data_IF_944380033322
#
_entry.id   IF_944380033322
#
_cell.length_a   1.000
_cell.length_b   1.000
_cell.length_c   1.000
_cell.angle_alpha   90.00
_cell.angle_beta   90.00
_cell.angle_gamma   90.00
#
_symmetry.space_group_name_H-M   'P 1'
#
loop_
_entity.id
_entity.type
_entity.pdbx_description
1 polymer ?
#
# COMPACT_ATOMS: atom_id res chain seq x y z
N UNK A 1 -10.96 -39.71 -23.06
CA UNK A 1 -10.42 -38.91 -22.28
C UNK A 1 -9.55 -37.86 -22.58
N UNK A 2 -9.83 -36.81 -23.46
CA UNK A 2 -9.55 -35.81 -24.19
C UNK A 2 -10.06 -34.36 -23.03
N UNK A 3 -10.60 -34.58 -22.01
CA UNK A 3 -11.23 -33.19 -22.10
C UNK A 3 -10.29 -33.02 -20.65
N UNK A 4 -9.70 -33.36 -19.76
CA UNK A 4 -9.27 -33.36 -18.28
C UNK A 4 -7.38 -32.70 -18.45
N UNK A 5 -7.28 -33.14 -19.77
CA UNK A 5 -5.73 -32.25 -20.30
C UNK A 5 -5.62 -31.22 -20.69
N UNK A 6 -7.16 -30.49 -21.48
CA UNK A 6 -7.04 -29.45 -23.01
C UNK A 6 -7.58 -28.04 -21.13
N UNK A 7 -8.60 -28.65 -20.09
CA UNK A 7 -8.80 -27.70 -18.57
C UNK A 7 -7.35 -27.82 -17.93
N UNK A 8 -6.48 -28.30 -17.90
CA UNK A 8 -4.86 -27.87 -16.95
C UNK A 8 -4.05 -26.80 -18.04
N UNK A 9 -4.00 -26.98 -19.16
CA UNK A 9 -3.18 -26.25 -19.54
C UNK A 9 -4.00 -25.06 -20.03
N UNK A 10 -5.07 -24.88 -20.09
CA UNK A 10 -5.88 -23.23 -19.71
C UNK A 10 -5.99 -22.69 -18.70
N UNK A 11 -5.91 -23.20 -17.40
CA UNK A 11 -5.89 -22.61 -15.82
C UNK A 11 -4.23 -22.29 -15.53
N UNK A 12 -3.36 -23.08 -16.23
CA UNK A 12 -2.21 -22.84 -15.78
C UNK A 12 -1.94 -21.42 -16.55
N UNK A 13 -2.00 -21.57 -17.77
CA UNK A 13 -2.08 -20.00 -18.64
C UNK A 13 -2.43 -18.74 -17.53
N UNK A 14 -3.65 -19.05 -17.60
CA UNK A 14 -4.47 -17.71 -16.76
C UNK A 14 -3.52 -17.90 -15.23
N UNK A 15 -3.57 -18.77 -14.48
CA UNK A 15 -3.00 -18.83 -13.67
C UNK A 15 -1.87 -17.98 -13.44
N UNK A 16 -0.46 -18.01 -14.52
CA UNK A 16 0.47 -17.86 -14.56
C UNK A 16 0.39 -15.78 -14.91
N UNK A 17 -0.23 -15.42 -15.75
CA UNK A 17 -1.21 -14.27 -16.13
C UNK A 17 -1.25 -13.74 -14.73
N UNK A 18 -2.25 -14.43 -13.72
CA UNK A 18 -2.44 -13.31 -12.89
C UNK A 18 -1.21 -13.57 -11.94
N UNK A 19 -0.89 -14.34 -11.75
CA UNK A 19 0.58 -13.82 -10.99
C UNK A 19 1.72 -12.90 -11.05
N UNK A 20 1.71 -12.65 -12.96
CA UNK A 20 2.50 -11.75 -13.43
C UNK A 20 1.94 -10.51 -13.02
N UNK A 21 0.51 -10.22 -12.93
CA UNK A 21 -0.01 -8.97 -12.10
C UNK A 21 -0.16 -8.42 -10.64
N UNK A 22 -0.07 -9.66 -9.85
CA UNK A 22 0.35 -9.58 -8.44
C UNK A 22 1.38 -9.91 -8.31
N UNK A 23 2.55 -10.44 -8.93
CA UNK A 23 4.37 -9.79 -8.61
C UNK A 23 4.75 -8.40 -9.06
N UNK A 24 4.25 -7.59 -8.98
CA UNK A 24 4.22 -5.78 -9.79
C UNK A 24 5.54 -5.61 -8.83
N UNK A 25 5.89 -4.13 -9.51
CA UNK A 25 6.99 -3.14 -8.81
C UNK A 25 6.61 -2.66 -7.05
N UNK A 26 5.39 -2.53 -7.46
CA UNK A 26 4.77 -1.90 -6.13
C UNK A 26 4.74 -3.01 -5.16
N UNK A 27 3.75 -4.36 -5.24
CA UNK A 27 3.89 -5.57 -4.57
C UNK A 27 5.68 -5.15 -3.79
N UNK A 28 6.28 -5.62 -4.42
CA UNK A 28 7.87 -5.91 -3.89
C UNK A 28 8.60 -4.69 -3.33
N UNK A 29 8.38 -3.32 -4.06
CA UNK A 29 8.36 -2.27 -3.03
C UNK A 29 7.40 -2.37 -1.38
N UNK A 30 6.08 -2.52 -1.50
CA UNK A 30 5.35 -2.33 -0.56
C UNK A 30 6.19 -3.44 0.82
N UNK A 31 6.26 -4.99 0.25
CA UNK A 31 7.62 -5.62 0.95
C UNK A 31 8.65 -5.57 1.48
N UNK A 32 9.74 -4.72 0.54
CA UNK A 32 11.00 -4.34 1.70
C UNK A 32 10.79 -2.93 2.30
N UNK A 33 10.05 -2.41 1.61
CA UNK A 33 9.45 -1.29 2.85
C UNK A 33 9.38 -1.93 4.09
N UNK A 34 8.07 -2.53 4.31
CA UNK A 34 7.35 -3.26 5.60
C UNK A 34 8.04 -3.56 6.10
N UNK A 35 9.27 -4.53 5.47
CA UNK A 35 10.04 -5.26 6.37
C UNK A 35 10.67 -4.46 7.40
N UNK A 36 10.82 -3.11 7.49
CA UNK A 36 11.70 -1.92 8.41
C UNK A 36 10.50 -2.28 9.36
N UNK A 37 11.15 -2.57 11.12
CA UNK A 37 10.42 -2.44 11.99
C UNK A 37 9.25 -0.83 12.48
N UNK A 38 9.99 0.15 11.92
CA UNK A 38 9.94 1.32 12.12
C UNK A 38 8.62 1.85 11.33
N UNK A 39 8.45 0.72 10.00
CA UNK A 39 7.48 1.35 9.03
C UNK A 39 6.56 0.31 9.54
N UNK A 40 6.56 -0.55 9.75
CA UNK A 40 5.17 -1.41 10.58
C UNK A 40 4.98 -1.05 11.65
N UNK A 41 5.45 -0.29 12.60
CA UNK A 41 5.54 0.56 13.70
C UNK A 41 4.52 1.94 13.37
N UNK A 42 4.81 2.01 12.49
CA UNK A 42 3.87 3.47 11.92
C UNK A 42 2.43 3.06 10.96
N UNK A 43 2.66 2.23 10.41
CA UNK A 43 1.45 1.82 9.33
C UNK A 43 0.58 1.20 10.54
N UNK A 44 0.91 0.43 11.61
CA UNK A 44 0.16 0.30 12.48
C UNK A 44 -0.24 1.10 13.48
N UNK A 45 0.35 1.96 13.89
CA UNK A 45 -0.17 3.11 14.85
C UNK A 45 -0.96 3.64 13.96
N UNK A 46 -1.13 4.02 13.19
CA UNK A 46 -2.14 4.66 11.64
C UNK A 46 -3.36 3.78 12.01
N UNK A 47 -3.37 2.97 11.62
CA UNK A 47 -4.17 2.13 11.43
C UNK A 47 -5.41 1.59 12.68
N UNK A 48 -4.79 1.59 13.66
CA UNK A 48 -5.03 1.27 15.29
C UNK A 48 -6.01 2.71 15.98
N UNK A 49 -5.15 3.94 15.58
CA UNK A 49 -5.37 5.12 16.09
C UNK A 49 -6.33 5.39 15.45
N UNK A 50 -6.20 5.24 13.58
CA UNK A 50 -6.64 6.37 13.05
C UNK A 50 -7.90 5.60 11.98
N UNK A 51 -7.94 4.36 11.98
CA UNK A 51 -8.37 3.39 10.89
C UNK A 51 -8.04 3.63 9.74
N UNK A 52 -6.88 3.92 9.75
CA UNK A 52 -6.21 4.32 8.17
C UNK A 52 -5.60 3.08 7.71
N UNK A 53 -6.04 2.77 6.12
CA UNK A 53 -5.86 1.79 5.76
C UNK A 53 -4.13 1.48 5.17
N UNK A 54 -3.00 0.36 5.54
CA UNK A 54 -2.17 0.48 5.38
C UNK A 54 -1.49 -0.07 3.49
N UNK A 55 -2.15 -0.59 3.38
CA UNK A 55 -2.00 -0.63 1.66
C UNK A 55 -2.09 0.93 1.41
N UNK A 56 -3.07 1.78 1.45
CA UNK A 56 -3.41 3.20 0.79
C UNK A 56 -2.28 3.94 1.36
N UNK A 57 -1.59 3.57 2.61
CA UNK A 57 -0.43 4.49 2.84
C UNK A 57 1.16 3.81 2.55
N UNK A 58 0.96 3.02 2.20
CA UNK A 58 2.48 1.91 1.63
C UNK A 58 2.18 2.74 0.17
N UNK A 59 0.89 3.00 -0.57
CA UNK A 59 0.87 2.77 -2.12
C UNK A 59 1.59 4.47 -2.30
N UNK A 60 0.78 5.88 -1.42
CA UNK A 60 0.45 6.84 -1.20
C UNK A 60 2.61 7.44 -1.60
N UNK A 61 3.41 6.29 -0.17
CA UNK A 61 4.57 6.36 -0.29
C UNK A 61 5.41 6.07 -1.51
N UNK A 62 4.87 5.14 -1.84
CA UNK A 62 5.72 4.42 -3.52
C UNK A 62 5.30 5.26 -4.63
N UNK A 63 4.27 6.09 -4.90
CA UNK A 63 4.15 7.03 -5.85
C UNK A 63 4.84 8.46 -6.12
N UNK A 64 5.73 8.50 -4.26
CA UNK A 64 6.37 9.64 -3.85
C UNK A 64 7.43 9.61 -4.27
N UNK A 65 7.94 8.18 -4.58
CA UNK A 65 8.97 7.83 -5.05
C UNK A 65 9.04 7.93 -6.63
N UNK A 66 8.00 7.35 -6.91
CA UNK A 66 8.05 7.06 -8.71
C UNK A 66 7.41 8.58 -9.22
N UNK A 67 7.53 9.90 -8.22
CA UNK A 67 7.45 11.38 -8.64
C UNK A 67 5.93 11.27 -9.44
N UNK A 68 5.21 10.32 -8.27
CA UNK A 68 3.64 10.51 -8.79
C UNK A 68 3.07 11.27 -7.83
N UNK A 69 1.74 11.61 -7.92
CA UNK A 69 0.46 12.56 -7.07
C UNK A 69 -0.45 11.40 -6.41
N UNK A 70 -0.67 11.20 -5.20
CA UNK A 70 -1.89 10.41 -4.95
C UNK A 70 -2.74 11.17 -5.89
N UNK A 71 -4.07 10.31 -6.32
CA UNK A 71 -5.35 10.56 -6.89
C UNK A 71 -6.19 9.78 -6.28
N UNK A 72 -6.95 10.42 -4.81
CA UNK A 72 -8.17 9.90 -4.25
C UNK A 72 -9.41 9.63 -5.01
N UNK A 73 -9.35 10.39 -5.77
CA UNK A 73 -10.82 10.13 -6.77
C UNK A 73 -10.71 8.80 -7.25
N UNK A 74 -9.63 8.78 -8.54
CA UNK A 74 -9.51 7.44 -9.26
C UNK A 74 -9.19 5.99 -8.31
N UNK A 75 -9.30 6.36 -7.24
CA UNK A 75 -9.07 5.16 -5.75
C UNK A 75 -10.55 5.08 -5.16
N UNK A 76 -11.63 5.60 -5.42
CA UNK A 76 -12.79 5.89 -5.02
C UNK A 76 -13.77 5.70 -5.57
N UNK A 77 -13.65 5.40 -7.37
CA UNK A 77 -14.20 5.45 -8.06
C UNK A 77 -14.19 3.84 -8.78
N UNK A 78 -12.65 2.98 -8.20
CA UNK A 78 -12.64 1.91 -8.31
C UNK A 78 -13.36 0.85 -7.30
N UNK A 79 -14.49 0.50 -7.84
CA UNK A 79 -15.83 -0.23 -6.99
C UNK A 79 -14.84 -2.10 -6.75
N UNK A 80 -14.01 -2.32 -7.13
CA UNK A 80 -13.51 -3.78 -7.63
C UNK A 80 -12.51 -3.60 -6.13
N UNK A 81 -11.53 -2.06 -6.14
CA UNK A 81 -10.94 -1.96 -4.69
C UNK A 81 -11.34 -1.59 -3.93
N UNK A 82 -12.82 -1.06 -3.63
CA UNK A 82 -13.17 -0.63 -2.49
C UNK A 82 -13.98 -1.47 -2.14
N UNK A 83 -14.36 -2.92 -2.83
CA UNK A 83 -14.77 -4.28 -1.97
C UNK A 83 -13.68 -5.09 -1.21
N UNK A 84 -12.67 -5.01 -1.88
CA UNK A 84 -11.33 -5.65 -1.48
C UNK A 84 -10.76 -5.03 0.04
N UNK A 85 -10.66 -3.53 0.31
CA UNK A 85 -10.46 -2.67 1.16
C UNK A 85 -11.22 -2.71 2.13
N UNK A 86 -12.42 -2.52 1.71
CA UNK A 86 -13.49 -2.48 2.99
C UNK A 86 -14.42 -3.43 3.47
N UNK A 87 -14.66 -4.35 2.90
CA UNK A 87 -15.39 -5.72 3.04
C UNK A 87 -14.49 -6.82 2.65
N UNK A 88 -13.78 -7.65 2.33
CA UNK A 88 -13.26 -8.68 1.62
C UNK A 88 -11.71 -8.88 3.21
N UNK A 89 -10.78 -7.77 3.11
CA UNK A 89 -9.33 -7.36 4.11
C UNK A 89 -10.11 -7.22 5.07
N UNK A 90 -10.86 -6.70 5.72
CA UNK A 90 -11.46 -6.55 7.30
C UNK A 90 -12.02 -8.13 7.85
N UNK A 91 -12.92 -8.51 6.86
CA UNK A 91 -13.28 -9.75 7.09
C UNK A 91 -12.33 -10.54 8.02
N UNK A 92 -11.17 -10.90 6.70
CA UNK A 92 -10.04 -12.14 6.92
C UNK A 92 -9.25 -11.09 8.14
N UNK A 93 -9.20 -9.91 7.83
CA UNK A 93 -8.28 -10.21 9.12
C UNK A 93 -9.50 -9.90 10.61
N UNK A 94 -10.60 -9.90 10.53
CA UNK A 94 -11.50 -9.81 12.31
C UNK A 94 -11.26 -11.59 11.95
N UNK A 95 -11.76 -12.18 11.23
CA UNK A 95 -11.37 -13.93 11.28
C UNK A 95 -9.66 -14.33 12.40
N UNK A 96 -9.09 -13.52 11.75
CA UNK A 96 -7.65 -13.95 12.11
C UNK A 96 -7.82 -13.35 13.66
N UNK A 97 -8.15 -12.19 13.97
CA UNK A 97 -8.04 -12.01 14.94
C UNK A 97 -8.35 -12.37 16.20
N UNK A 98 -9.82 -12.85 15.67
CA UNK A 98 -10.59 -14.01 16.67
C UNK A 98 -10.41 -15.52 16.91
N UNK A 99 -9.31 -16.14 15.91
CA UNK A 99 -8.43 -16.92 16.17
C UNK A 99 -7.50 -16.49 17.46
N UNK A 100 -6.91 -15.71 17.60
CA UNK A 100 -6.18 -15.02 19.10
C UNK A 100 -5.20 -15.15 18.39
N UNK A 101 -4.29 -13.88 18.93
CA UNK A 101 -2.72 -13.31 18.37
C UNK A 101 -1.90 -14.47 19.76
N UNK A 102 -2.01 -14.86 20.44
CA UNK A 102 -1.52 -16.01 21.15
C UNK A 102 -1.30 -17.23 20.24
N UNK A 103 -1.98 -17.60 19.21
CA UNK A 103 -2.32 -18.54 18.24
C UNK A 103 -1.31 -18.42 17.21
N UNK A 104 0.16 -17.95 17.27
CA UNK A 104 0.80 -17.89 15.94
C UNK A 104 1.16 -18.92 15.41
N UNK A 105 1.27 -20.13 16.30
CA UNK A 105 1.60 -21.16 15.32
C UNK A 105 0.08 -22.08 15.13
N UNK A 106 -0.95 -21.60 15.77
CA UNK A 106 -1.84 -22.47 15.19
C UNK A 106 -2.06 -22.65 13.71
N UNK A 107 -2.24 -23.72 12.70
CA UNK A 107 -2.66 -24.05 11.65
C UNK A 107 -3.33 -23.07 11.02
N UNK A 108 -4.97 -22.67 11.87
CA UNK A 108 -5.61 -22.39 11.17
C UNK A 108 -5.15 -20.05 11.24
N UNK A 109 -4.80 -20.17 12.01
CA UNK A 109 -4.09 -18.76 12.10
C UNK A 109 -3.25 -18.37 11.35
N UNK A 110 -1.97 -19.06 10.75
CA UNK A 110 -1.58 -19.40 9.61
C UNK A 110 -1.66 -19.23 8.33
N UNK A 111 -3.09 -20.14 8.11
CA UNK A 111 -3.56 -20.43 6.39
C UNK A 111 -4.40 -18.64 6.77
N UNK A 112 -5.05 -18.11 8.07
CA UNK A 112 -5.54 -17.15 7.82
C UNK A 112 -4.90 -15.76 7.49
N UNK A 113 -3.68 -15.95 7.95
CA UNK A 113 -2.52 -14.57 7.95
C UNK A 113 -2.21 -14.97 6.37
N UNK A 114 -2.13 -16.17 5.87
CA UNK A 114 -1.77 -16.27 4.11
C UNK A 114 -2.12 -15.82 3.54
N UNK A 115 -4.03 -15.62 3.91
CA UNK A 115 -5.59 -15.20 2.88
C UNK A 115 -5.28 -13.86 3.32
N UNK A 116 -4.70 -13.06 3.94
CA UNK A 116 -4.71 -11.67 4.26
C UNK A 116 -4.14 -11.06 3.54
N UNK A 117 -2.77 -11.67 3.49
CA UNK A 117 -1.89 -11.20 2.97
C UNK A 117 -2.32 -11.62 0.70
N UNK A 118 -2.45 -12.69 0.98
CA UNK A 118 -2.82 -12.92 -0.68
C UNK A 118 -3.59 -12.14 -1.20
N UNK A 119 -5.02 -11.31 -0.21
CA UNK A 119 -6.12 -10.16 -0.68
C UNK A 119 -5.42 -8.94 -0.43
N UNK A 120 -4.52 -8.86 0.37
CA UNK A 120 -3.34 -7.72 0.53
C UNK A 120 -2.79 -7.32 -1.15
N UNK A 121 -2.12 -8.32 -1.71
CA UNK A 121 -1.82 -8.65 -3.30
C UNK A 121 -2.26 -8.46 -4.16
N UNK A 122 -3.56 -9.20 -4.11
CA UNK A 122 -4.92 -8.45 -4.81
C UNK A 122 -5.39 -7.07 -4.88
N UNK A 123 -5.28 -6.58 -3.69
CA UNK A 123 -5.55 -5.13 -3.29
C UNK A 123 -4.39 -4.18 -3.85
N UNK A 124 -3.36 -4.72 -3.86
CA UNK A 124 -2.08 -3.39 -4.47
C UNK A 124 -2.45 -3.79 -5.89
N UNK A 125 -2.18 -5.14 -6.69
CA UNK A 125 -2.28 -5.13 -7.59
C UNK A 125 -3.21 -4.27 -8.59
N UNK A 126 -4.43 -4.20 -7.98
CA UNK A 126 -5.33 -3.30 -8.44
C UNK A 126 -4.83 -1.48 -8.45
N UNK A 127 -4.35 -1.37 -6.99
CA UNK A 127 -3.82 -0.24 -6.90
C UNK A 127 -2.65 0.26 -7.94
N UNK A 128 -1.88 -0.98 -8.32
CA UNK A 128 -0.56 -0.88 -9.35
C UNK A 128 -1.74 -0.49 -10.65
N UNK A 129 -2.19 -0.71 -11.13
CA UNK A 129 -2.88 -1.04 -12.62
C UNK A 129 -3.49 0.51 -12.33
N UNK A 130 -4.09 1.47 -11.35
CA UNK A 130 -4.75 3.01 -11.61
C UNK A 130 -3.49 3.46 -12.08
N UNK A 131 -3.83 4.22 -13.13
CA UNK A 131 -3.28 5.81 -14.18
C UNK A 131 -2.91 6.38 -12.90
N UNK A 132 -1.35 6.81 -13.15
CA UNK A 132 -0.37 7.47 -12.55
C UNK A 132 -0.83 8.79 -13.01
N UNK A 133 -0.23 10.00 -12.28
CA UNK A 133 0.04 11.33 -12.37
C UNK A 133 1.29 11.81 -11.90
N UNK A 134 1.68 12.29 -13.23
CA UNK A 134 3.80 12.58 -12.66
C UNK A 134 3.42 14.02 -12.48
N UNK A 135 4.33 14.24 -11.55
CA UNK A 135 4.49 15.72 -11.11
C UNK A 135 5.03 16.76 -11.88
N UNK A 136 5.80 16.04 -12.94
CA UNK A 136 6.41 16.97 -13.93
C UNK A 136 5.17 17.18 -14.74
N UNK A 137 4.03 16.67 -15.33
CA UNK A 137 3.19 17.07 -15.73
C UNK A 137 2.12 18.05 -15.04
N UNK A 138 2.12 18.16 -14.30
CA UNK A 138 1.76 19.39 -13.19
C UNK A 138 2.85 20.77 -13.30
N UNK A 139 3.96 20.48 -12.34
CA UNK A 139 5.17 21.90 -13.08
C UNK A 139 5.39 22.65 -14.23
N UNK A 140 3.97 22.08 -15.55
CA UNK A 140 4.07 23.48 -16.44
C UNK A 140 3.69 24.42 -16.34
N UNK A 141 2.45 24.45 -14.82
CA UNK A 141 1.95 25.39 -14.56
C UNK A 141 2.35 26.59 -13.42
N UNK A 142 2.91 26.11 -12.40
CA UNK A 142 3.92 26.72 -11.83
C UNK A 142 5.10 26.11 -11.17
N UNK A 143 6.22 27.54 -11.50
CA UNK A 143 7.34 27.69 -10.83
C UNK A 143 7.71 28.18 -9.46
N UNK A 144 7.26 27.10 -8.79
CA UNK A 144 7.81 26.85 -7.53
C UNK A 144 8.53 25.56 -6.87
N UNK A 145 9.31 24.80 -6.96
CA UNK A 145 10.30 23.86 -5.98
C UNK A 145 9.52 22.44 -5.94
N UNK A 146 8.72 22.50 -6.71
CA UNK A 146 8.22 20.81 -6.91
C UNK A 146 8.99 19.76 -7.19
N UNK A 147 10.04 19.66 -7.46
CA UNK A 147 11.25 18.45 -7.72
C UNK A 147 11.23 17.65 -6.65
N UNK A 148 11.22 17.67 -5.20
CA UNK A 148 11.52 17.20 -4.28
C UNK A 148 10.67 16.08 -3.78
N UNK A 149 11.71 14.64 -3.95
CA UNK A 149 10.87 13.48 -3.47
C UNK A 149 10.36 13.54 -2.14
N UNK A 150 10.69 14.10 -1.54
CA UNK A 150 10.37 14.27 -0.09
C UNK A 150 8.96 15.13 0.18
N UNK A 151 9.36 16.53 -0.10
CA UNK A 151 7.85 17.29 -0.42
C UNK A 151 6.59 16.08 -1.13
N UNK A 152 7.12 15.62 -1.90
CA UNK A 152 6.29 14.85 -3.21
C UNK A 152 5.24 13.62 -1.48
N UNK A 153 6.63 13.35 -0.69
CA UNK A 153 5.93 12.19 0.25
C UNK A 153 5.30 12.71 1.19
N UNK A 154 5.60 13.90 1.94
CA UNK A 154 4.67 14.84 2.80
C UNK A 154 3.06 14.66 2.68
N UNK A 155 3.45 15.23 0.93
CA UNK A 155 2.08 15.82 0.17
C UNK A 155 0.93 14.67 -0.03
N UNK A 156 2.05 13.33 -1.23
CA UNK A 156 0.82 12.51 -0.71
C UNK A 156 0.63 11.62 0.58
N UNK A 157 0.78 11.64 1.62
CA UNK A 157 0.54 11.10 2.85
C UNK A 157 -0.48 11.97 3.69
N UNK A 158 -0.41 13.25 3.16
CA UNK A 158 -1.52 14.04 3.54
C UNK A 158 -2.80 13.91 2.56
N UNK A 159 -2.76 13.67 1.45
CA UNK A 159 -3.74 13.68 0.95
C UNK A 159 -4.59 12.78 1.47
N UNK A 160 -3.93 11.08 1.35
CA UNK A 160 -4.18 9.82 1.83
C UNK A 160 -4.98 10.34 3.46
N UNK A 161 -4.47 10.96 3.99
CA UNK A 161 -5.37 11.21 5.18
C UNK A 161 -6.64 11.78 5.02
N UNK A 162 -6.28 12.85 4.44
CA UNK A 162 -7.28 14.07 4.47
C UNK A 162 -8.54 13.00 3.15
N UNK A 163 -8.06 12.35 2.18
CA UNK A 163 -9.43 11.29 1.05
C UNK A 163 -9.98 10.28 1.96
N UNK A 164 -8.95 9.68 2.83
CA UNK A 164 -9.36 7.69 3.83
C UNK A 164 -9.81 7.95 4.80
N UNK A 165 -9.01 8.86 5.61
CA UNK A 165 -9.89 8.71 7.00
C UNK A 165 -11.21 8.54 7.07
N UNK A 166 -11.73 7.84 8.33
CA UNK A 166 -12.99 7.77 8.54
C UNK A 166 -13.67 8.71 9.83
N UNK A 167 -13.31 9.94 8.91
CA UNK A 167 -13.90 11.03 9.33
C UNK A 167 -14.98 11.99 8.65
N UNK A 168 -16.63 11.73 9.22
CA UNK A 168 -17.34 12.79 8.74
C UNK A 168 -17.16 14.32 9.04
N UNK A 169 -16.70 14.27 10.33
CA UNK A 169 -15.89 15.78 10.79
C UNK A 169 -14.34 15.79 10.08
N UNK A 170 -13.88 17.01 9.52
CA UNK A 170 -12.47 17.00 9.36
C UNK A 170 -11.95 17.70 10.89
N UNK A 171 -11.10 16.30 11.04
CA UNK A 171 -10.22 16.32 12.35
C UNK A 171 -8.85 16.41 11.79
N UNK A 172 -8.24 17.47 12.36
CA UNK A 172 -6.90 17.67 12.34
C UNK A 172 -6.12 16.23 11.99
N UNK A 173 -4.65 16.65 11.22
CA UNK A 173 -4.49 15.79 10.65
C UNK A 173 -2.90 14.88 11.84
N UNK A 174 -3.33 13.77 12.13
CA UNK A 174 -2.24 13.33 13.26
C UNK A 174 -0.88 13.82 12.85
N UNK A 175 -0.06 14.19 14.29
CA UNK A 175 1.19 14.56 14.41
C UNK A 175 1.90 13.11 13.66
N UNK A 176 1.41 11.65 13.89
CA UNK A 176 2.03 10.93 12.84
C UNK A 176 2.44 10.54 11.86
N UNK A 177 1.42 11.04 10.77
CA UNK A 177 1.26 11.48 9.31
C UNK A 177 3.23 11.99 9.35
N UNK A 178 3.08 13.30 10.00
CA UNK A 178 4.30 14.14 9.53
C UNK A 178 5.45 13.19 10.27
N UNK A 179 5.34 12.55 11.46
CA UNK A 179 6.38 12.12 11.81
C UNK A 179 6.69 10.66 11.05
N UNK A 180 5.96 10.08 10.44
CA UNK A 180 6.16 9.63 9.29
C UNK A 180 7.15 9.81 8.28
N UNK A 181 6.28 10.72 7.40
CA UNK A 181 6.88 11.64 6.33
C UNK A 181 8.51 11.68 6.98
N UNK A 182 8.94 12.21 8.29
CA UNK A 182 9.94 12.73 8.60
C UNK A 182 11.10 11.94 8.65
N UNK A 183 10.37 10.80 9.20
CA UNK A 183 11.64 9.41 9.52
C UNK A 183 11.91 8.84 8.39
N UNK A 184 11.02 8.61 7.11
CA UNK A 184 10.84 8.33 6.09
C UNK A 184 12.16 8.94 5.01
N UNK A 185 12.01 10.37 5.22
CA UNK A 185 13.26 11.01 4.67
C UNK A 185 14.44 10.98 5.52
N UNK A 186 14.42 10.75 6.76
CA UNK A 186 15.91 10.76 7.11
C UNK A 186 16.36 8.90 7.64
N UNK A 187 16.21 8.41 6.91
CA UNK A 187 16.21 6.88 6.54
C UNK A 187 16.71 6.70 4.78
N UNK A 188 15.51 7.86 3.82
CA UNK A 188 16.72 7.35 2.62
C UNK A 188 18.08 8.32 2.99
N UNK A 189 18.29 9.49 3.74
CA UNK A 189 19.97 10.33 3.20
C UNK A 189 20.29 9.51 4.09
N UNK A 190 20.38 8.57 5.47
CA UNK A 190 21.45 7.70 5.68
C UNK A 190 21.95 6.51 5.06
N UNK A 191 20.51 6.03 4.06
CA UNK A 191 21.16 4.88 3.32
C UNK A 191 22.22 5.59 1.72
N UNK A 192 22.25 7.20 1.45
CA UNK A 192 22.93 7.68 0.87
C UNK A 192 24.28 8.00 1.71
N UNK A 193 24.76 8.33 2.49
CA UNK A 193 25.61 8.69 3.15
C UNK A 193 26.36 7.80 3.12
N UNK A 194 25.74 5.97 3.77
CA UNK A 194 26.33 4.85 3.81
C UNK A 194 26.78 4.28 2.90
N UNK A 195 25.90 4.64 1.68
CA UNK A 195 26.95 4.42 0.23
C UNK A 195 28.02 5.20 -0.28
N UNK A 196 28.68 6.43 0.65
CA UNK A 196 29.70 7.20 -0.18
C UNK A 196 30.60 7.09 0.78
N UNK A 197 30.62 6.08 1.65
CA UNK A 197 31.33 5.83 3.42
C UNK A 197 32.07 4.63 3.05
N UNK A 198 32.01 3.75 1.49
CA UNK A 198 32.67 2.68 1.42
C UNK A 198 33.50 2.63 -0.30
#
# INVERSE_FOLDING_TARGET
MSSAHSKAITNQASEEQDFHLLENAFWQFSLDLYVKPEVANYCLALQDQHNMQVNLLLYSIWLSAEGCILEPQLIKQNSQLQNWLSEIIPSIRLARKNVGENSKQDPLYKQLKACELKAEQKAQAILYAIKRTYISELTLIEQKNHGDVKALLEFNLSLCWQAFSDCGEKKPEPKLIKEFSQWMIMDSERKIEGKFKH
#
